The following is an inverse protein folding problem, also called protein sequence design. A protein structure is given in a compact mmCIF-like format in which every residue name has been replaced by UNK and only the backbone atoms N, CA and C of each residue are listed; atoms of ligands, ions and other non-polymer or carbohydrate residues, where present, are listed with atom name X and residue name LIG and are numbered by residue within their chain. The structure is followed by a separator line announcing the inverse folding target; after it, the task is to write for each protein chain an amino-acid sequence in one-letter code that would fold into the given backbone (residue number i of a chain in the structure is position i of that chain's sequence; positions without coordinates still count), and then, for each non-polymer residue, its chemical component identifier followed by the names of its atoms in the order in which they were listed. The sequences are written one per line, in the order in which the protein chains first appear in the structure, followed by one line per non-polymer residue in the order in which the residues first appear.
data_IF_389006779687
#
_entry.id   IF_389006779687
#
_cell.length_a   1.000
_cell.length_b   1.000
_cell.length_c   1.000
_cell.angle_alpha   90.00
_cell.angle_beta   90.00
_cell.angle_gamma   90.00
#
_symmetry.space_group_name_H-M   'P 1'
#
loop_
_entity.id
_entity.type
_entity.pdbx_description
1 polymer ?
#
# COMPACT_ATOMS: atom_id res chain seq x y z
N UNK A 1 -3.52 -3.02 5.86
CA UNK A 1 -4.15 -2.77 4.78
C UNK A 1 -4.75 -1.55 4.24
N UNK A 2 -4.02 -1.16 3.11
CA UNK A 2 -4.37 0.22 2.22
C UNK A 2 -4.89 -0.24 0.79
N UNK A 3 -5.58 0.18 0.80
CA UNK A 3 -6.41 0.41 -0.58
C UNK A 3 -6.46 1.58 -1.91
N UNK A 4 -5.74 1.05 -2.87
CA UNK A 4 -5.88 2.52 -3.64
C UNK A 4 -7.22 2.67 -4.25
N UNK A 5 -7.32 4.28 -4.68
CA UNK A 5 -8.58 4.47 -5.21
C UNK A 5 -8.04 5.43 -6.61
N UNK A 6 -8.83 6.03 -7.45
CA UNK A 6 -8.90 7.00 -8.80
C UNK A 6 -10.04 7.23 -9.04
N UNK A 7 -10.42 8.25 -7.86
CA UNK A 7 -11.77 8.65 -7.68
C UNK A 7 -13.04 7.85 -6.38
N UNK A 8 -13.60 7.44 -7.23
CA UNK A 8 -14.74 6.45 -6.89
C UNK A 8 -14.20 4.64 -7.28
N UNK A 9 -13.17 4.72 -8.23
CA UNK A 9 -12.43 3.37 -8.47
C UNK A 9 -11.46 2.68 -7.45
N UNK A 10 -11.90 1.24 -7.31
CA UNK A 10 -10.97 0.82 -6.45
C UNK A 10 -9.56 0.44 -7.40
N UNK A 11 -8.71 0.69 -7.28
CA UNK A 11 -7.44 0.23 -8.57
C UNK A 11 -6.81 -0.96 -7.98
N UNK A 12 -6.55 -1.32 -6.34
CA UNK A 12 -5.84 -2.39 -5.98
C UNK A 12 -6.08 -1.87 -4.68
N UNK A 13 -4.96 -2.89 -4.12
CA UNK A 13 -4.45 -2.90 -2.21
C UNK A 13 -3.22 -3.62 -2.10
N UNK A 14 -2.70 -2.41 -1.03
CA UNK A 14 -1.48 -3.19 -1.05
C UNK A 14 -1.51 -3.79 0.85
N UNK A 15 -1.33 -4.95 0.81
CA UNK A 15 -0.88 -5.76 2.02
C UNK A 15 0.66 -6.01 2.69
N UNK A 16 0.71 -5.50 3.91
CA UNK A 16 2.11 -5.68 4.30
C UNK A 16 1.89 -7.06 5.61
N UNK A 17 2.91 -7.49 5.14
CA UNK A 17 3.58 -9.09 5.53
C UNK A 17 4.80 -8.39 7.04
N UNK A 18 3.98 -8.69 8.31
CA UNK A 18 5.08 -8.12 8.95
C UNK A 18 5.60 -9.37 10.09
N UNK A 19 6.02 -10.31 9.23
CA UNK A 19 6.14 -11.85 10.04
C UNK A 19 7.69 -12.17 9.96
N UNK A 20 8.31 -11.64 9.33
CA UNK A 20 9.64 -11.68 9.29
C UNK A 20 10.63 -9.84 9.49
N UNK A 21 11.87 -10.58 9.83
CA UNK A 21 13.24 -9.34 9.80
C UNK A 21 12.90 -8.20 8.39
N UNK A 22 12.38 -8.77 7.74
CA UNK A 22 12.05 -8.17 5.96
C UNK A 22 10.89 -7.91 5.87
N UNK A 23 10.35 -6.74 6.17
CA UNK A 23 8.83 -6.73 6.35
C UNK A 23 8.55 -6.20 4.29
N UNK A 24 7.55 -6.97 3.79
CA UNK A 24 7.29 -6.85 2.22
C UNK A 24 6.39 -6.24 2.24
N UNK A 25 5.73 -5.41 1.40
CA UNK A 25 4.68 -5.07 0.77
C UNK A 25 4.36 -5.56 -0.07
N UNK A 26 2.59 -6.68 -0.64
CA UNK A 26 2.39 -6.96 -1.39
C UNK A 26 0.97 -6.31 -2.31
N UNK A 27 1.69 -5.93 -3.57
CA UNK A 27 0.28 -5.11 -3.87
C UNK A 27 -0.57 -6.23 -4.86
N UNK A 28 -1.89 -6.03 -4.89
CA UNK A 28 -2.29 -6.76 -5.64
C UNK A 28 -3.74 -5.58 -6.27
N UNK A 29 -4.24 -5.76 -7.59
CA UNK A 29 -5.09 -5.26 -8.29
C UNK A 29 -6.65 -4.89 -7.98
N UNK A 30 -7.47 -4.52 -8.64
CA UNK A 30 -8.65 -4.90 -8.25
C UNK A 30 -9.03 -5.95 -7.97
N UNK A 31 -8.91 -7.39 -8.46
CA UNK A 31 -9.20 -8.70 -9.04
C UNK A 31 -8.63 -9.60 -8.19
N UNK A 32 -8.15 -8.95 -6.90
CA UNK A 32 -6.98 -9.90 -6.23
C UNK A 32 -5.75 -10.29 -6.66
N UNK A 33 -5.26 -10.41 -7.95
CA UNK A 33 -4.10 -10.71 -8.51
C UNK A 33 -2.91 -9.76 -7.78
N UNK A 34 -2.05 -10.72 -7.72
CA UNK A 34 -0.86 -10.24 -7.21
C UNK A 34 -0.13 -9.71 -8.27
N UNK A 35 0.27 -8.58 -8.41
CA UNK A 35 1.01 -7.65 -9.26
C UNK A 35 2.85 -7.44 -9.01
N UNK A 36 2.68 -7.48 -7.71
CA UNK A 36 4.10 -6.81 -6.98
C UNK A 36 4.74 -6.89 -5.60
N UNK A 37 5.48 -7.11 -5.32
CA UNK A 37 6.25 -7.18 -4.05
C UNK A 37 7.51 -6.80 -3.31
N UNK A 38 7.23 -5.88 -2.96
CA UNK A 38 8.67 -4.62 -2.38
C UNK A 38 8.77 -5.20 -1.27
N UNK A 39 10.47 -5.73 -1.30
CA UNK A 39 11.14 -6.18 -0.24
C UNK A 39 12.52 -5.19 0.23
N UNK A 40 11.89 -4.74 1.83
CA UNK A 40 13.18 -3.91 2.09
C UNK A 40 12.52 -2.96 3.09
N UNK A 41 13.54 -2.10 4.14
CA UNK A 41 12.84 -0.83 5.08
C UNK A 41 12.30 0.13 4.40
N UNK A 42 10.59 -0.26 4.17
CA UNK A 42 10.08 1.32 3.75
C UNK A 42 9.61 2.62 5.05
N UNK A 43 10.39 3.44 4.94
CA UNK A 43 10.19 4.40 5.32
C UNK A 43 8.99 5.26 4.78
N UNK A 44 7.83 5.35 5.99
CA UNK A 44 6.86 6.05 5.01
C UNK A 44 6.78 7.42 5.78
N UNK A 45 7.55 8.12 4.61
CA UNK A 45 7.31 9.73 5.40
C UNK A 45 5.77 10.32 5.57
N UNK A 46 4.97 9.76 6.29
CA UNK A 46 3.87 10.56 6.58
C UNK A 46 4.09 12.51 6.59
N UNK A 47 3.93 13.43 5.42
CA UNK A 47 4.00 14.61 5.90
C UNK A 47 2.64 14.85 6.41
N UNK A 48 2.74 15.37 7.97
CA UNK A 48 1.30 15.85 8.05
C UNK A 48 0.27 16.83 7.36
N UNK A 49 -0.79 16.45 7.18
CA UNK A 49 -1.82 17.04 6.12
C UNK A 49 -2.68 18.25 6.63
N UNK A 50 -1.94 19.49 5.96
CA UNK A 50 -2.73 20.88 5.87
C UNK A 50 -4.11 20.66 5.53
N UNK A 51 -5.09 20.95 6.42
CA UNK A 51 -6.43 21.48 5.99
C UNK A 51 -6.62 22.72 5.00
N UNK A 52 -6.91 22.52 3.62
CA UNK A 52 -6.71 24.08 3.06
C UNK A 52 -8.70 24.52 3.00
N UNK A 53 -9.09 25.51 3.43
CA UNK A 53 -10.41 25.73 4.38
C UNK A 53 -10.66 26.60 2.82
#
# INVERSE_FOLDING_TARGET
KIKIYNGNQLLGTVKQTVMSLSPEMLIYDAADNKILVISGPFMVNLMPSSTFT
#
